data_IF_320011210693
#
_entry.id   IF_320011210693
#
_cell.length_a   1.000
_cell.length_b   1.000
_cell.length_c   1.000
_cell.angle_alpha   90.00
_cell.angle_beta   90.00
_cell.angle_gamma   90.00
#
_symmetry.space_group_name_H-M   'P 1'
#
loop_
_entity.id
_entity.type
_entity.pdbx_description
1 polymer ?
#
# COMPACT_ATOMS: atom_id res chain seq x y z
N UNK A 1 -12.74 -9.83 7.34
CA UNK A 1 -13.01 -11.46 8.14
C UNK A 1 -13.95 -11.71 6.57
N UNK A 2 -13.09 -12.40 6.00
CA UNK A 2 -13.49 -12.85 4.32
C UNK A 2 -15.01 -13.25 4.33
N UNK A 3 -15.91 -12.77 3.48
CA UNK A 3 -17.14 -13.42 3.67
C UNK A 3 -16.99 -14.59 2.39
N UNK A 4 -17.44 -15.66 3.02
CA UNK A 4 -17.33 -16.77 2.95
C UNK A 4 -18.55 -17.12 1.67
N UNK A 5 -18.08 -17.81 0.69
CA UNK A 5 -19.11 -18.45 -0.54
C UNK A 5 -20.15 -18.30 -0.20
N UNK A 6 -20.59 -18.76 0.87
CA UNK A 6 -22.43 -19.39 1.46
C UNK A 6 -22.26 -17.75 1.87
N UNK A 7 -22.60 -17.07 2.23
CA UNK A 7 -22.47 -15.77 2.85
C UNK A 7 -22.34 -14.68 1.26
N UNK A 8 -22.43 -14.54 0.60
CA UNK A 8 -22.37 -13.94 -0.68
C UNK A 8 -23.55 -14.37 -1.07
N UNK A 9 -23.29 -15.85 -1.38
CA UNK A 9 -24.64 -16.49 -2.27
C UNK A 9 -26.21 -16.54 -1.19
N UNK A 10 -25.87 -16.67 -0.16
CA UNK A 10 -27.05 -16.15 0.76
C UNK A 10 -27.40 -15.13 0.46
N UNK A 11 -26.42 -13.94 0.68
CA UNK A 11 -26.74 -12.74 0.65
C UNK A 11 -27.75 -12.02 -0.68
N UNK A 12 -27.02 -12.95 -2.07
CA UNK A 12 -27.71 -13.10 -3.05
C UNK A 12 -29.05 -13.64 -3.13
N UNK A 13 -29.03 -14.67 -2.62
CA UNK A 13 -30.29 -15.45 -2.40
C UNK A 13 -31.77 -15.00 -1.35
N UNK A 14 -31.32 -13.97 -0.35
CA UNK A 14 -32.25 -13.62 0.62
C UNK A 14 -32.30 -12.04 -0.26
N UNK A 15 -31.71 -11.38 -0.91
CA UNK A 15 -32.52 -10.78 -1.69
C UNK A 15 -33.97 -10.63 -1.95
N UNK A 16 -34.97 -11.89 -2.39
CA UNK A 16 -35.94 -12.54 -2.57
C UNK A 16 -36.54 -12.82 -0.51
N UNK A 17 -37.20 -11.91 -0.37
CA UNK A 17 -38.40 -12.41 0.78
C UNK A 17 -38.94 -13.14 0.05
N UNK A 18 -38.74 -14.56 0.23
CA UNK A 18 -39.30 -15.59 -0.12
C UNK A 18 -40.85 -15.75 0.12
N UNK A 19 -40.93 -15.08 1.71
CA UNK A 19 -42.32 -15.00 2.16
C UNK A 19 -43.33 -13.98 2.32
N UNK A 20 -42.51 -13.12 1.32
CA UNK A 20 -44.08 -12.82 0.52
C UNK A 20 -44.41 -12.60 -0.90
N UNK A 21 -43.41 -13.27 -1.17
CA UNK A 21 -43.37 -13.82 -2.52
C UNK A 21 -44.30 -15.55 -3.08
N UNK A 22 -44.47 -16.23 -1.49
CA UNK A 22 -45.96 -17.14 -1.14
C UNK A 22 -47.07 -16.68 -1.82
N UNK A 23 -47.73 -15.43 -1.69
CA UNK A 23 -48.53 -15.20 -2.16
C UNK A 23 -49.12 -14.37 -3.51
N UNK A 24 -47.67 -14.35 -4.20
CA UNK A 24 -47.48 -14.02 -5.71
C UNK A 24 -47.04 -15.23 -6.28
N UNK A 25 -46.91 -16.60 -6.09
CA UNK A 25 -46.90 -17.58 -6.62
C UNK A 25 -47.77 -18.74 -7.09
N UNK A 26 -49.06 -18.45 -6.81
CA UNK A 26 -50.08 -18.97 -7.63
C UNK A 26 -50.42 -18.36 -9.28
N UNK A 27 -49.77 -17.39 -9.72
CA UNK A 27 -49.25 -16.84 -11.27
C UNK A 27 -48.20 -17.83 -11.68
N UNK A 28 -47.90 -18.94 -11.87
CA UNK A 28 -47.05 -19.09 -12.88
C UNK A 28 -47.25 -18.52 -14.06
N UNK A 29 -46.90 -17.22 -14.45
CA UNK A 29 -46.43 -17.10 -16.00
C UNK A 29 -45.00 -17.55 -16.20
N UNK A 30 -44.93 -18.60 -17.11
CA UNK A 30 -43.40 -19.61 -17.29
C UNK A 30 -42.98 -18.23 -18.06
N UNK A 31 -41.89 -17.46 -17.32
CA UNK A 31 -40.83 -16.29 -17.96
C UNK A 31 -40.10 -17.18 -18.62
N UNK A 32 -40.11 -17.03 -20.08
CA UNK A 32 -38.90 -17.82 -20.97
C UNK A 32 -37.83 -16.35 -20.41
N UNK A 33 -36.57 -17.91 -19.75
CA UNK A 33 -35.50 -17.59 -19.52
C UNK A 33 -34.73 -16.80 -20.20
N UNK A 34 -34.15 -15.19 -20.72
CA UNK A 34 -33.62 -15.19 -21.35
C UNK A 34 -32.27 -15.58 -21.88
N UNK A 35 -31.36 -15.59 -22.62
CA UNK A 35 -30.16 -16.22 -22.68
C UNK A 35 -28.84 -15.60 -21.71
N UNK A 36 -29.04 -14.09 -21.48
CA UNK A 36 -28.23 -13.44 -20.43
C UNK A 36 -28.71 -14.24 -19.16
N UNK A 37 -29.72 -15.03 -18.75
CA UNK A 37 -30.28 -15.56 -17.19
C UNK A 37 -29.75 -16.88 -17.58
N UNK A 38 -29.10 -17.46 -18.53
CA UNK A 38 -28.32 -18.47 -18.89
C UNK A 38 -27.13 -18.50 -18.28
N UNK A 39 -26.82 -17.64 -19.57
CA UNK A 39 -25.37 -17.11 -19.32
C UNK A 39 -24.64 -16.63 -17.71
N UNK A 40 -25.77 -15.68 -17.14
CA UNK A 40 -25.49 -15.82 -15.81
C UNK A 40 -25.67 -16.45 -14.67
N UNK A 41 -26.32 -17.42 -14.69
CA UNK A 41 -26.29 -19.28 -14.35
C UNK A 41 -25.56 -20.02 -14.43
N UNK A 42 -24.93 -19.72 -15.24
CA UNK A 42 -23.20 -20.85 -15.60
C UNK A 42 -22.58 -19.67 -14.90
N UNK A 43 -22.60 -18.56 -14.84
CA UNK A 43 -20.95 -17.84 -14.37
C UNK A 43 -21.40 -17.81 -12.79
N UNK A 44 -22.74 -18.11 -12.34
CA UNK A 44 -22.88 -18.14 -11.02
C UNK A 44 -22.49 -19.50 -10.36
N UNK A 45 -22.20 -20.71 -11.51
CA UNK A 45 -21.89 -21.84 -10.87
C UNK A 45 -20.48 -21.59 -10.54
N UNK A 46 -19.42 -21.16 -11.26
CA UNK A 46 -17.93 -20.60 -10.92
C UNK A 46 -17.79 -21.00 -9.23
N UNK A 47 -16.70 -21.59 -9.03
CA UNK A 47 -16.25 -21.15 -7.61
C UNK A 47 -15.39 -20.52 -7.27
N UNK A 48 -15.26 -19.52 -6.37
CA UNK A 48 -13.86 -18.47 -5.78
C UNK A 48 -13.58 -19.64 -4.55
N UNK A 49 -13.68 -20.69 -4.48
CA UNK A 49 -12.73 -21.17 -3.22
C UNK A 49 -12.08 -22.36 -4.55
N UNK A 50 -12.43 -22.55 -5.44
CA UNK A 50 -11.34 -23.18 -6.59
C UNK A 50 -10.21 -22.67 -6.94
N UNK A 51 -9.04 -23.20 -6.69
CA UNK A 51 -7.55 -22.67 -7.42
C UNK A 51 -7.63 -22.49 -8.81
N UNK A 52 -8.37 -23.30 -9.59
CA UNK A 52 -8.00 -23.59 -10.62
C UNK A 52 -8.54 -22.36 -11.39
N UNK A 53 -10.64 -22.19 -11.89
CA UNK A 53 -11.21 -21.17 -11.45
C UNK A 53 -10.40 -19.57 -11.21
N UNK A 54 -10.11 -19.65 -9.87
CA UNK A 54 -9.01 -18.38 -9.45
C UNK A 54 -7.67 -18.02 -10.34
N UNK A 55 -7.20 -19.32 -10.68
CA UNK A 55 -5.98 -19.03 -11.91
C UNK A 55 -6.14 -18.60 -13.28
N UNK A 56 -7.28 -18.71 -13.72
CA UNK A 56 -7.54 -18.50 -14.97
C UNK A 56 -7.86 -16.96 -14.64
N UNK A 57 -9.17 -16.33 -14.09
CA UNK A 57 -9.01 -15.16 -13.66
C UNK A 57 -8.05 -14.32 -12.91
N UNK A 58 -7.38 -14.80 -12.53
CA UNK A 58 -5.83 -14.13 -11.65
C UNK A 58 -4.96 -13.18 -12.56
N UNK A 59 -5.36 -12.07 -13.11
CA UNK A 59 -4.64 -11.01 -14.13
C UNK A 59 -3.67 -10.51 -12.82
N UNK A 60 -4.38 -10.36 -11.27
CA UNK A 60 -3.69 -9.76 -10.79
C UNK A 60 -2.10 -10.16 -10.51
N UNK A 61 -1.76 -10.94 -9.81
CA UNK A 61 -1.08 -12.15 -9.85
C UNK A 61 -0.24 -12.11 -11.17
N UNK A 62 -0.44 -12.12 -11.95
CA UNK A 62 0.45 -12.17 -13.93
C UNK A 62 0.87 -11.14 -13.97
N UNK A 63 0.83 -10.28 -13.43
CA UNK A 63 1.32 -8.54 -13.88
C UNK A 63 2.11 -8.15 -12.36
N UNK A 64 1.61 -8.94 -10.82
CA UNK A 64 2.60 -8.88 -9.84
C UNK A 64 3.63 -9.78 -9.49
N UNK A 65 3.52 -10.75 -10.61
CA UNK A 65 4.97 -12.02 -10.28
C UNK A 65 5.78 -11.41 -10.79
N UNK A 66 6.36 -10.18 -11.72
CA UNK A 66 8.14 -9.85 -11.62
C UNK A 66 8.19 -9.12 -10.48
N UNK A 67 7.27 -8.40 -9.63
CA UNK A 67 7.53 -7.89 -8.25
C UNK A 67 7.72 -8.52 -7.19
N UNK A 68 7.03 -9.76 -7.38
CA UNK A 68 7.28 -10.96 -6.37
C UNK A 68 8.97 -11.47 -6.57
N UNK A 69 8.71 -11.79 -7.83
CA UNK A 69 10.18 -12.37 -7.80
C UNK A 69 11.49 -11.65 -7.19
N UNK A 70 11.04 -9.72 -7.66
CA UNK A 70 12.28 -9.42 -7.29
C UNK A 70 12.35 -9.01 -5.52
N UNK A 71 11.17 -8.73 -4.51
CA UNK A 71 10.98 -9.29 -3.70
C UNK A 71 12.11 -10.28 -2.64
N UNK A 72 11.87 -11.35 -3.62
CA UNK A 72 12.24 -13.24 -3.42
C UNK A 72 13.72 -12.85 -3.36
N UNK A 73 14.31 -12.01 -4.32
CA UNK A 73 15.37 -12.00 -5.10
C UNK A 73 16.08 -10.87 -4.05
N UNK A 74 15.75 -9.99 -3.41
CA UNK A 74 16.28 -9.06 -2.16
C UNK A 74 15.89 -9.59 -0.97
N UNK A 75 15.61 -10.52 -0.94
CA UNK A 75 15.09 -11.70 0.59
C UNK A 75 14.41 -10.97 1.20
N UNK A 76 13.27 -9.69 1.27
CA UNK A 76 12.76 -8.78 1.49
C UNK A 76 10.83 -9.44 1.88
N UNK A 77 10.74 -10.76 1.26
CA UNK A 77 9.11 -11.38 1.38
C UNK A 77 9.83 -12.41 0.60
N UNK A 78 9.53 -13.42 1.08
CA UNK A 78 9.70 -14.96 1.00
C UNK A 78 8.37 -15.97 0.91
N UNK A 79 7.87 -15.38 -0.06
CA UNK A 79 6.23 -15.84 -0.68
C UNK A 79 5.97 -16.45 -1.54
N UNK A 80 5.90 -17.51 -1.83
CA UNK A 80 5.52 -18.48 -3.01
C UNK A 80 4.08 -18.81 -3.09
N UNK A 81 4.01 -19.69 -4.39
CA UNK A 81 2.80 -20.14 -4.76
C UNK A 81 2.67 -21.71 -4.94
N UNK A 82 2.26 -21.90 -4.11
CA UNK A 82 1.80 -23.43 -3.42
C UNK A 82 0.86 -24.10 -4.49
N UNK A 83 0.07 -23.68 -4.92
CA UNK A 83 -1.25 -23.70 -5.74
C UNK A 83 -1.86 -23.22 -6.76
N UNK A 84 -2.67 -23.51 -7.64
CA UNK A 84 -3.12 -22.47 -8.64
C UNK A 84 -3.91 -21.83 -8.08
N UNK A 85 -4.22 -20.36 -7.98
CA UNK A 85 -4.99 -19.49 -7.24
C UNK A 85 -4.61 -19.19 -5.87
N UNK A 86 -3.14 -19.77 -4.87
CA UNK A 86 -3.29 -19.60 -3.88
C UNK A 86 -1.13 -19.59 -3.44
N UNK A 87 -1.55 -18.22 -2.85
CA UNK A 87 -0.15 -17.93 -2.28
C UNK A 87 -0.13 -18.47 -1.00
N UNK A 88 1.03 -18.81 -0.49
CA UNK A 88 1.31 -19.06 0.75
C UNK A 88 2.57 -18.89 1.30
N UNK A 89 2.62 -18.76 2.09
CA UNK A 89 4.01 -18.69 3.49
C UNK A 89 4.36 -20.02 4.15
N UNK A 90 5.86 -20.40 3.98
CA UNK A 90 6.45 -21.30 4.80
C UNK A 90 7.72 -21.06 5.49
N UNK A 91 8.08 -21.43 6.75
CA UNK A 91 9.05 -20.98 7.30
C UNK A 91 10.45 -22.01 6.75
N UNK A 92 9.40 -23.37 6.57
CA UNK A 92 10.52 -24.47 5.91
C UNK A 92 11.09 -24.36 4.31
N UNK A 93 10.16 -23.30 3.56
CA UNK A 93 10.25 -23.38 1.94
C UNK A 93 11.60 -22.89 1.99
N UNK A 94 12.38 -22.90 0.22
CA UNK A 94 13.62 -22.54 -0.28
C UNK A 94 13.73 -21.44 -0.36
N UNK A 95 12.72 -20.93 -0.93
CA UNK A 95 12.88 -19.16 -0.77
C UNK A 95 12.72 -18.53 1.10
N UNK A 96 12.31 -19.53 2.17
CA UNK A 96 13.11 -18.28 3.15
C UNK A 96 14.01 -18.99 3.38
N UNK A 97 14.46 -20.14 3.33
CA UNK A 97 15.96 -20.07 3.42
C UNK A 97 17.10 -19.49 3.15
N UNK A 98 16.74 -19.11 1.73
CA UNK A 98 17.41 -18.08 0.82
C UNK A 98 17.69 -17.23 1.77
N UNK A 99 16.15 -16.32 1.97
CA UNK A 99 15.65 -15.23 2.56
C UNK A 99 16.92 -14.89 3.95
N UNK A 100 17.36 -15.95 4.82
CA UNK A 100 17.74 -16.11 5.73
C UNK A 100 19.34 -16.18 5.61
N UNK A 101 19.80 -17.06 4.49
CA UNK A 101 20.98 -16.82 4.64
C UNK A 101 21.34 -15.65 3.73
N UNK A 102 20.73 -14.99 3.14
CA UNK A 102 20.94 -13.61 2.35
C UNK A 102 21.06 -12.73 3.25
N UNK A 103 20.18 -12.57 4.20
CA UNK A 103 20.20 -11.48 5.34
C UNK A 103 21.46 -11.77 6.68
N UNK A 104 21.62 -12.79 6.69
CA UNK A 104 22.79 -13.67 7.33
C UNK A 104 24.15 -12.46 6.86
N UNK A 105 24.45 -12.49 5.57
CA UNK A 105 25.53 -12.76 5.25
C UNK A 105 25.20 -10.69 4.75
N UNK A 106 24.39 -10.44 4.41
CA UNK A 106 24.01 -8.65 4.34
C UNK A 106 23.85 -8.24 6.13
N UNK A 107 23.73 -8.62 7.06
CA UNK A 107 23.67 -8.43 8.24
C UNK A 107 25.19 -8.27 8.95
N UNK A 108 26.41 -9.23 8.12
CA UNK A 108 27.39 -9.25 8.55
C UNK A 108 28.31 -7.56 7.73
N UNK A 109 27.48 -7.86 6.71
CA UNK A 109 28.23 -6.75 6.26
C UNK A 109 27.76 -5.04 6.31
N UNK A 110 26.38 -4.99 7.09
CA UNK A 110 25.43 -3.84 8.01
C UNK A 110 26.21 -3.62 9.27
N UNK A 111 26.74 -4.87 9.97
CA UNK A 111 27.77 -5.01 11.39
C UNK A 111 29.07 -4.41 11.05
N UNK A 112 29.92 -4.64 10.02
CA UNK A 112 30.73 -4.19 9.61
C UNK A 112 31.38 -2.74 9.29
N UNK A 113 30.41 -2.16 8.50
CA UNK A 113 29.82 -0.60 7.91
C UNK A 113 29.49 0.10 9.24
N UNK A 114 28.26 -0.56 9.79
CA UNK A 114 28.18 -0.26 11.36
C UNK A 114 29.35 0.11 12.24
N UNK A 115 29.97 -0.45 12.56
CA UNK A 115 30.92 -0.41 13.65
C UNK A 115 32.21 0.79 13.29
N UNK A 116 32.41 0.87 11.42
CA UNK A 116 33.15 1.98 11.32
C UNK A 116 32.68 3.48 11.23
N UNK A 117 31.32 3.48 11.18
CA UNK A 117 30.57 4.36 11.39
C UNK A 117 30.16 4.71 12.89
N UNK A 118 30.15 4.13 13.79
CA UNK A 118 30.54 4.41 15.13
C UNK A 118 31.59 4.62 15.55
N UNK A 119 32.61 4.04 15.41
CA UNK A 119 33.76 5.05 15.14
C UNK A 119 34.41 6.27 14.80
N UNK A 120 33.76 6.51 13.80
CA UNK A 120 33.67 7.68 13.40
C UNK A 120 33.00 8.49 14.39
N UNK A 121 31.92 7.88 14.52
CA UNK A 121 30.83 9.18 15.51
C UNK A 121 31.74 9.66 16.95
N UNK A 122 32.35 8.41 17.38
CA UNK A 122 32.72 8.90 18.56
C UNK A 122 34.43 10.06 18.29
N UNK A 123 34.60 9.62 17.54
CA UNK A 123 35.99 11.36 17.25
C UNK A 123 35.44 12.27 16.65
N UNK A 124 34.10 12.69 16.38
CA UNK A 124 33.63 13.90 16.14
C UNK A 124 33.08 14.78 17.69
N UNK A 125 33.95 16.13 17.38
CA UNK A 125 33.76 16.83 18.48
C UNK A 125 32.77 18.01 17.79
N UNK A 126 32.56 18.22 16.93
CA UNK A 126 31.14 19.30 16.41
C UNK A 126 29.80 18.82 15.89
N UNK A 127 29.27 19.28 16.66
CA UNK A 127 27.61 18.60 16.82
C UNK A 127 26.87 19.21 15.29
N UNK A 128 27.49 19.61 14.97
CA UNK A 128 26.71 19.52 13.16
C UNK A 128 27.35 18.51 12.50
N UNK A 129 28.80 18.20 12.44
CA UNK A 129 29.64 16.88 11.81
C UNK A 129 28.89 15.77 12.86
N UNK A 130 28.17 15.72 13.75
CA UNK A 130 27.99 14.54 14.44
C UNK A 130 26.34 14.34 13.69
N UNK A 131 25.51 14.94 13.63
CA UNK A 131 24.30 14.81 13.05
C UNK A 131 24.28 14.79 11.85
N UNK A 132 25.49 14.85 10.89
CA UNK A 132 25.34 14.17 9.61
C UNK A 132 25.77 13.04 9.56
N UNK A 133 26.42 12.27 10.85
CA UNK A 133 27.16 11.00 10.84
C UNK A 133 26.31 10.17 11.97
N UNK A 134 25.36 10.79 12.29
CA UNK A 134 24.22 9.89 13.05
C UNK A 134 22.83 9.40 11.89
N UNK A 135 22.84 10.64 10.92
CA UNK A 135 21.61 9.91 9.74
C UNK A 135 22.11 8.95 9.13
N UNK A 136 23.80 8.68 8.48
CA UNK A 136 23.79 7.52 8.36
C UNK A 136 23.71 6.38 8.96
N UNK A 137 23.68 6.08 10.48
CA UNK A 137 23.74 5.42 11.34
C UNK A 137 22.09 5.08 11.30
N UNK A 138 21.45 5.84 11.31
CA UNK A 138 19.71 5.67 10.76
C UNK A 138 19.66 4.67 10.22
N UNK A 139 20.13 5.56 8.80
CA UNK A 139 19.81 4.97 7.34
C UNK A 139 20.41 2.77 7.45
N UNK A 140 20.90 2.51 8.52
CA UNK A 140 21.59 1.02 8.76
C UNK A 140 20.15 0.41 9.65
N UNK A 141 19.36 0.90 10.25
CA UNK A 141 18.14 0.74 10.90
C UNK A 141 17.33 0.04 10.64
N UNK A 142 16.95 0.29 9.45
CA UNK A 142 15.70 -0.27 8.60
C UNK A 142 15.90 -2.15 8.26
N UNK A 143 17.53 -2.11 8.44
CA UNK A 143 18.02 -3.75 7.62
C UNK A 143 17.45 -4.27 9.08
N UNK A 144 17.51 -4.39 9.98
CA UNK A 144 17.48 -5.00 11.54
C UNK A 144 15.71 -5.10 11.18
N UNK A 145 14.88 -4.57 10.89
CA UNK A 145 13.34 -4.90 10.90
C UNK A 145 12.91 -5.58 9.77
N UNK A 146 13.92 -6.07 8.90
CA UNK A 146 13.44 -7.20 7.82
C UNK A 146 13.05 -8.60 8.53
N UNK A 147 13.36 -8.53 9.67
CA UNK A 147 12.21 -10.50 10.12
C UNK A 147 11.25 -9.98 10.59
N UNK A 148 11.09 -8.75 11.68
CA UNK A 148 10.11 -8.47 12.37
C UNK A 148 8.84 -7.61 11.04
N UNK A 149 9.20 -6.76 10.06
CA UNK A 149 8.08 -6.18 9.09
C UNK A 149 7.96 -6.96 8.15
N UNK A 150 9.18 -7.26 7.61
CA UNK A 150 8.73 -8.08 6.26
C UNK A 150 8.27 -9.87 6.44
N UNK A 151 9.06 -10.72 7.26
CA UNK A 151 8.84 -11.76 7.27
C UNK A 151 7.96 -12.26 8.73
N UNK A 152 7.75 -11.48 9.72
CA UNK A 152 6.65 -11.29 10.05
C UNK A 152 5.26 -10.92 9.66
N UNK A 153 5.02 -10.47 8.67
CA UNK A 153 3.77 -9.95 8.19
C UNK A 153 3.47 -11.23 6.38
N UNK A 154 4.43 -11.72 6.29
CA UNK A 154 4.58 -12.30 5.06
C UNK A 154 3.47 -13.44 4.87
N UNK A 155 2.82 -13.82 6.06
CA UNK A 155 1.40 -14.83 5.60
C UNK A 155 0.57 -13.82 5.84
N UNK A 156 0.00 -12.69 6.65
CA UNK A 156 -0.95 -11.75 6.48
C UNK A 156 -1.37 -11.40 4.48
N UNK A 157 0.27 -11.29 4.07
CA UNK A 157 0.16 -10.55 2.77
C UNK A 157 -0.44 -12.04 2.02
N UNK A 158 0.42 -12.91 2.20
CA UNK A 158 -0.06 -14.28 1.25
C UNK A 158 -1.50 -14.45 1.34
N UNK A 159 -2.17 -14.08 2.19
CA UNK A 159 -4.09 -13.98 2.34
C UNK A 159 -4.24 -12.91 1.43
N UNK A 160 -3.54 -11.63 1.55
CA UNK A 160 -4.23 -10.52 1.06
C UNK A 160 -4.10 -11.17 -0.59
N UNK A 161 -3.16 -11.27 -0.77
CA UNK A 161 -3.08 -11.80 -2.56
C UNK A 161 -3.35 -12.99 -2.87
N UNK A 162 -3.81 -13.83 -2.34
CA UNK A 162 -5.00 -15.10 -2.32
C UNK A 162 -6.48 -14.44 -2.47
N UNK A 163 -6.70 -13.16 -1.84
CA UNK A 163 -7.97 -12.48 -2.05
C UNK A 163 -8.44 -11.77 -3.01
N UNK A 164 -7.54 -11.43 -3.43
CA UNK A 164 -7.32 -11.30 -5.30
C UNK A 164 -7.88 -12.16 -6.31
N UNK A 165 -7.63 -13.16 -6.13
CA UNK A 165 -8.04 -14.24 -7.39
C UNK A 165 -9.62 -14.28 -7.09
N UNK A 166 -10.19 -14.69 -5.69
CA UNK A 166 -11.11 -14.50 -5.09
C UNK A 166 -12.64 -13.41 -5.68
N UNK A 167 -11.60 -12.38 -5.73
CA UNK A 167 -12.21 -11.37 -6.20
C UNK A 167 -12.76 -11.05 -7.19
N UNK A 168 -11.48 -11.19 -8.41
CA UNK A 168 -11.71 -11.49 -9.53
C UNK A 168 -12.46 -12.46 -10.56
N UNK A 169 -12.72 -13.38 -9.58
CA UNK A 169 -13.98 -14.53 -9.59
C UNK A 169 -15.19 -14.03 -9.53
N UNK A 170 -15.70 -13.50 -8.83
CA UNK A 170 -17.04 -12.69 -7.91
C UNK A 170 -16.99 -11.48 -8.87
N UNK A 171 -15.88 -10.34 -9.27
CA UNK A 171 -16.09 -9.86 -10.16
C UNK A 171 -16.86 -10.07 -11.68
N UNK A 172 -16.10 -11.65 -13.05
CA UNK A 172 -16.48 -12.08 -13.38
C UNK A 172 -17.93 -12.82 -13.38
N UNK A 173 -18.30 -12.81 -12.56
CA UNK A 173 -19.40 -13.49 -11.91
C UNK A 173 -20.69 -12.60 -12.02
N UNK A 174 -20.28 -11.54 -11.46
CA UNK A 174 -21.41 -10.00 -11.26
C UNK A 174 -21.41 -8.82 -12.56
N UNK A 175 -20.04 -8.83 -13.47
CA UNK A 175 -20.43 -8.22 -14.54
C UNK A 175 -20.28 -8.98 -15.90
N UNK A 176 -20.07 -10.16 -15.51
CA UNK A 176 -19.30 -10.72 -17.18
C UNK A 176 -18.06 -10.58 -17.36
N UNK A 177 -17.37 -10.24 -17.27
CA UNK A 177 -16.39 -9.19 -18.01
C UNK A 177 -15.39 -9.82 -16.64
N UNK A 178 -14.06 -9.91 -17.55
CA UNK A 178 -12.76 -10.09 -16.71
C UNK A 178 -12.06 -8.44 -16.25
N UNK A 179 -11.83 -8.90 -14.87
CA UNK A 179 -11.06 -7.77 -14.47
C UNK A 179 -9.75 -7.00 -14.92
N UNK A 180 -9.45 -6.48 -16.43
CA UNK A 180 -8.37 -5.84 -16.64
C UNK A 180 -7.79 -4.78 -16.01
N UNK A 181 -6.91 -4.85 -16.39
CA UNK A 181 -5.29 -4.04 -15.54
C UNK A 181 -4.16 -3.33 -16.64
N UNK A 182 -5.06 -1.97 -17.16
CA UNK A 182 -4.23 -1.82 -18.48
C UNK A 182 -2.69 -0.69 -18.14
N UNK A 183 -1.79 -1.48 -18.79
CA UNK A 183 -0.85 -1.14 -18.29
C UNK A 183 0.02 -1.38 -16.97
N UNK A 184 -0.44 -2.07 -16.63
CA UNK A 184 0.09 -2.42 -15.03
C UNK A 184 1.32 -3.01 -14.96
N UNK A 185 1.37 -4.54 -16.26
CA UNK A 185 3.03 -5.24 -15.87
C UNK A 185 3.84 -4.20 -16.52
N UNK A 186 3.67 -2.99 -17.41
CA UNK A 186 4.38 -1.99 -18.22
C UNK A 186 4.77 -0.82 -16.78
N UNK A 187 3.46 -0.53 -16.07
CA UNK A 187 4.14 0.29 -14.87
C UNK A 187 5.10 -0.20 -14.33
N UNK A 188 4.81 -1.45 -13.59
CA UNK A 188 5.77 -1.95 -12.52
C UNK A 188 6.90 -2.14 -13.06
N UNK A 189 7.48 -2.36 -14.46
CA UNK A 189 8.84 -2.41 -14.85
C UNK A 189 9.23 -1.28 -14.98
N UNK A 190 8.58 0.21 -15.20
CA UNK A 190 9.49 1.16 -15.12
C UNK A 190 9.49 1.97 -13.94
N UNK A 191 8.45 1.80 -12.84
CA UNK A 191 9.00 2.18 -11.73
C UNK A 191 9.78 0.81 -10.83
N UNK A 192 9.59 -0.41 -11.25
CA UNK A 192 11.32 -1.03 -10.22
C UNK A 192 12.28 -1.01 -11.11
N UNK A 193 12.53 -0.49 -12.16
CA UNK A 193 13.80 -0.06 -12.74
C UNK A 193 14.36 1.57 -12.41
N UNK A 194 13.13 2.39 -12.07
CA UNK A 194 13.38 3.64 -11.68
C UNK A 194 13.83 3.71 -10.72
N UNK A 195 12.57 2.74 -9.58
CA UNK A 195 13.50 2.63 -8.00
C UNK A 195 15.15 2.44 -7.85
N UNK A 196 15.38 1.35 -8.79
CA UNK A 196 17.29 1.00 -8.70
C UNK A 196 17.94 2.19 -9.18
N UNK A 197 17.23 2.74 -10.69
CA UNK A 197 18.48 4.36 -10.58
C UNK A 197 17.73 5.10 -9.82
N UNK A 198 16.71 5.33 -9.09
CA UNK A 198 16.89 5.98 -7.99
C UNK A 198 17.74 5.93 -6.87
N UNK A 199 17.81 4.94 -6.02
CA UNK A 199 18.93 4.38 -5.64
C UNK A 199 20.09 4.57 -5.20
N UNK A 200 20.68 4.12 -7.03
CA UNK A 200 21.80 4.90 -7.44
C UNK A 200 22.33 6.18 -7.32
N UNK A 201 21.33 6.92 -7.60
CA UNK A 201 21.52 8.23 -7.88
C UNK A 201 21.70 8.88 -6.44
N UNK A 202 20.71 8.91 -5.47
CA UNK A 202 20.49 9.19 -4.27
C UNK A 202 21.88 8.66 -3.64
N UNK A 203 22.68 7.45 -4.08
CA UNK A 203 23.55 7.39 -3.19
C UNK A 203 24.57 7.63 -3.43
N UNK A 204 25.16 8.02 -5.21
CA UNK A 204 25.92 9.08 -5.53
C UNK A 204 25.86 10.79 -5.09
N UNK A 205 24.42 10.63 -5.21
CA UNK A 205 24.62 12.38 -4.96
C UNK A 205 25.36 12.48 -3.14
N UNK A 206 24.44 11.32 -2.27
CA UNK A 206 24.87 11.73 -1.29
C UNK A 206 26.52 11.19 -0.73
N UNK A 207 27.44 10.52 -1.79
CA UNK A 207 28.72 10.18 -1.85
C UNK A 207 29.98 11.33 -1.99
N UNK A 208 29.03 12.31 -2.83
CA UNK A 208 29.76 13.49 -3.67
C UNK A 208 29.30 14.65 -2.20
N UNK A 209 27.87 14.99 -1.54
CA UNK A 209 28.11 15.94 -1.18
C UNK A 209 28.30 15.31 0.07
N UNK A 210 28.11 14.16 0.85
CA UNK A 210 29.25 14.01 2.33
C UNK A 210 30.18 13.61 2.21
N UNK A 211 31.31 14.12 2.73
CA UNK A 211 32.32 14.30 3.24
C UNK A 211 32.57 12.86 3.89
N UNK A 212 33.52 11.50 3.37
CA UNK A 212 33.19 10.25 4.20
C UNK A 212 32.59 9.32 3.65
N UNK A 213 32.30 9.30 2.70
CA UNK A 213 31.38 8.42 1.92
C UNK A 213 32.43 7.20 1.29
N UNK A 214 33.01 6.24 1.37
CA UNK A 214 33.90 5.33 0.99
C UNK A 214 32.94 4.62 -0.15
N UNK A 215 33.31 4.05 -1.39
CA UNK A 215 32.79 3.16 -1.96
C UNK A 215 32.58 2.04 -1.83
N UNK A 216 33.08 1.28 -1.27
CA UNK A 216 33.18 0.53 -0.14
C UNK A 216 32.22 -0.02 1.06
N UNK A 217 31.71 1.04 1.02
CA UNK A 217 29.78 1.21 2.46
C UNK A 217 28.90 1.36 1.36
N UNK A 218 28.63 1.68 0.29
CA UNK A 218 28.21 1.88 -0.76
C UNK A 218 27.20 0.69 -0.56
N UNK A 219 27.72 -0.63 -0.75
CA UNK A 219 26.83 -1.97 -0.69
C UNK A 219 25.82 -2.50 0.15
N UNK A 220 26.16 -1.80 1.52
CA UNK A 220 24.87 -2.02 2.47
C UNK A 220 24.14 -0.71 2.25
N UNK A 221 24.33 0.12 2.14
CA UNK A 221 23.14 0.75 1.87
C UNK A 221 22.65 0.54 0.25
N UNK A 222 23.19 0.20 -0.49
CA UNK A 222 22.47 0.12 -1.66
C UNK A 222 21.17 -1.28 -1.65
N UNK A 223 21.70 -2.00 -1.08
CA UNK A 223 20.83 -3.12 -0.84
C UNK A 223 19.21 -2.29 0.24
N UNK A 224 19.49 -1.69 1.20
CA UNK A 224 18.79 -0.94 2.09
C UNK A 224 17.98 0.07 1.55
N UNK A 225 17.96 1.35 0.61
CA UNK A 225 17.93 2.31 -0.01
C UNK A 225 16.78 1.27 -1.41
N UNK A 226 17.61 0.53 -2.20
CA UNK A 226 16.68 -0.29 -3.07
C UNK A 226 15.16 -0.95 -2.17
N UNK A 227 15.92 -1.56 -1.44
CA UNK A 227 14.28 -2.24 -0.20
C UNK A 227 13.11 -1.12 0.36
N UNK A 228 13.52 0.19 0.36
CA UNK A 228 12.64 1.18 0.70
C UNK A 228 12.03 1.82 -0.68
N UNK A 229 13.26 1.57 -1.52
CA UNK A 229 11.88 2.33 -2.51
C UNK A 229 11.40 0.79 -3.67
N UNK A 230 11.92 0.18 -3.09
CA UNK A 230 10.54 -0.91 -3.66
C UNK A 230 9.50 -1.79 -2.43
N UNK A 231 9.57 -0.83 -1.20
CA UNK A 231 8.17 -0.93 -0.33
C UNK A 231 7.28 -0.08 -0.86
N UNK A 232 8.13 1.32 -1.16
CA UNK A 232 6.62 2.27 -1.68
C UNK A 232 6.39 1.93 -2.97
N UNK A 233 6.84 1.68 -4.03
CA UNK A 233 6.58 1.27 -4.89
C UNK A 233 5.52 -0.02 -5.34
N UNK A 234 5.82 -0.85 -3.94
CA UNK A 234 4.82 -2.31 -3.48
C UNK A 234 3.45 -1.51 -3.41
N UNK A 235 3.63 -0.72 -2.33
CA UNK A 235 2.42 0.51 -1.77
C UNK A 235 1.42 0.72 -3.19
N UNK A 236 1.90 1.86 -3.82
CA UNK A 236 1.72 2.41 -4.84
C UNK A 236 0.79 1.41 -6.12
N UNK A 237 1.80 0.31 -6.26
CA UNK A 237 0.97 -0.34 -7.40
C UNK A 237 -0.17 -1.43 -6.61
N UNK A 238 -0.34 -1.65 -5.87
CA UNK A 238 -1.17 -2.21 -4.80
C UNK A 238 -2.54 -1.24 -4.89
N UNK A 239 -2.38 -0.07 -4.34
CA UNK A 239 -3.33 1.03 -4.44
C UNK A 239 -4.21 1.66 -5.61
N UNK A 240 -2.77 1.55 -7.13
CA UNK A 240 -3.37 1.60 -8.43
C UNK A 240 -4.49 0.44 -8.92
N UNK A 241 -4.22 -0.73 -8.09
CA UNK A 241 -4.70 -1.87 -8.78
C UNK A 241 -6.15 -1.64 -8.08
N UNK A 242 -6.37 -1.59 -6.82
CA UNK A 242 -7.39 -0.88 -6.02
C UNK A 242 -8.11 0.05 -7.03
N UNK A 243 -7.53 1.00 -7.62
CA UNK A 243 -8.45 2.17 -7.86
C UNK A 243 -9.13 1.77 -9.26
N UNK A 244 -8.00 1.23 -10.64
CA UNK A 244 -8.17 0.91 -11.00
C UNK A 244 -9.73 -0.35 -11.03
N UNK A 245 -9.60 -1.17 -10.17
CA UNK A 245 -10.44 -2.19 -10.02
C UNK A 245 -12.35 -1.42 -9.09
N UNK A 246 -11.92 -0.65 -8.75
CA UNK A 246 -13.27 0.77 -8.28
C UNK A 246 -13.76 1.34 -9.50
N UNK A 247 -13.20 1.73 -10.36
CA UNK A 247 -13.06 2.18 -11.46
C UNK A 247 -14.08 1.45 -12.50
N UNK A 248 -13.08 0.15 -13.22
CA UNK A 248 -14.46 -0.62 -13.82
C UNK A 248 -15.17 -0.92 -13.11
N UNK A 249 -14.97 -1.19 -12.06
CA UNK A 249 -16.73 -1.81 -10.80
C UNK A 249 -18.00 -0.95 -11.38
N UNK A 250 -17.62 0.56 -11.10
CA UNK A 250 -18.28 1.48 -10.94
C UNK A 250 -18.91 1.44 -12.54
N UNK A 251 -18.07 1.80 -13.47
CA UNK A 251 -17.79 1.97 -14.81
C UNK A 251 -19.47 0.92 -15.28
N UNK A 252 -18.83 -0.68 -14.97
CA UNK A 252 -20.33 -1.73 -15.15
C UNK A 252 -21.44 -1.32 -14.41
N UNK A 253 -21.22 -1.19 -13.12
CA UNK A 253 -22.71 -0.77 -12.38
C UNK A 253 -23.09 0.06 -12.94
N UNK A 254 -22.81 1.24 -13.48
CA UNK A 254 -23.69 2.13 -14.14
C UNK A 254 -24.18 1.72 -15.41
N UNK A 255 -23.79 1.48 -16.19
CA UNK A 255 -23.93 1.01 -17.15
C UNK A 255 -25.46 -0.53 -17.48
N UNK A 256 -25.11 -0.79 -16.54
CA UNK A 256 -25.75 -2.08 -16.14
C UNK A 256 -26.82 -1.45 -15.48
N UNK A 257 -27.00 -0.55 -14.96
CA UNK A 257 -28.31 0.26 -13.54
C UNK A 257 -28.83 0.78 -15.08
N UNK A 258 -28.31 1.34 -16.44
CA UNK A 258 -28.96 1.79 -16.91
C UNK A 258 -29.71 1.29 -18.05
N UNK A 259 -29.59 -0.33 -18.40
CA UNK A 259 -30.14 -1.28 -19.04
C UNK A 259 -31.13 -1.60 -18.39
N UNK A 260 -31.13 -1.91 -16.73
CA UNK A 260 -32.20 -2.87 -15.82
C UNK A 260 -31.53 -2.12 -14.84
N UNK A 261 -32.60 -1.81 -14.22
CA UNK A 261 -32.50 -1.32 -12.61
C UNK A 261 -33.00 -2.02 -11.64
N UNK A 262 -32.48 -3.25 -11.52
CA UNK A 262 -33.45 -4.17 -10.27
C UNK A 262 -32.81 -4.97 -9.35
N UNK A 263 -33.80 -4.84 -8.12
CA UNK A 263 -33.29 -5.18 -6.49
C UNK A 263 -31.90 -6.14 -6.65
N UNK A 264 -32.32 -7.20 -7.72
CA UNK A 264 -31.23 -8.45 -7.57
C UNK A 264 -29.71 -7.98 -8.43
N UNK A 265 -30.07 -6.98 -9.04
CA UNK A 265 -28.99 -6.33 -9.89
C UNK A 265 -27.80 -5.56 -8.60
N UNK A 266 -28.94 -4.26 -8.12
CA UNK A 266 -27.78 -3.82 -6.97
C UNK A 266 -27.54 -4.20 -5.99
N UNK A 267 -28.29 -5.27 -5.50
CA UNK A 267 -27.49 -6.32 -4.50
C UNK A 267 -26.24 -7.02 -4.82
N UNK A 268 -26.00 -7.04 -6.15
CA UNK A 268 -25.02 -7.85 -6.50
C UNK A 268 -23.31 -7.11 -6.34
N UNK A 269 -24.03 -6.06 -7.04
CA UNK A 269 -23.27 -4.83 -7.22
C UNK A 269 -22.60 -4.41 -5.12
N UNK A 270 -23.47 -4.17 -4.82
CA UNK A 270 -23.41 -4.06 -3.32
C UNK A 270 -22.38 -4.99 -2.22
N UNK A 271 -23.06 -6.12 -2.59
CA UNK A 271 -22.09 -7.31 -2.04
C UNK A 271 -20.50 -7.27 -2.79
N UNK A 272 -20.31 -7.26 -4.11
CA UNK A 272 -19.04 -6.71 -4.87
C UNK A 272 -18.62 -5.45 -4.74
N UNK A 273 -18.84 -4.91 -4.47
CA UNK A 273 -18.40 -3.71 -3.74
C UNK A 273 -17.80 -3.48 -2.19
N UNK A 274 -18.53 -4.18 -1.38
CA UNK A 274 -18.53 -4.50 -0.07
C UNK A 274 -17.19 -5.80 0.24
N UNK A 275 -16.80 -6.58 -1.00
CA UNK A 275 -15.48 -7.27 -0.97
C UNK A 275 -14.46 -6.52 -1.55
N UNK A 276 -15.00 -5.25 -2.10
CA UNK A 276 -13.73 -4.38 -2.93
C UNK A 276 -13.01 -3.45 -1.53
N UNK A 277 -13.83 -3.05 -1.01
CA UNK A 277 -13.79 -2.77 0.46
C UNK A 277 -13.20 -3.39 1.16
N UNK A 278 -13.38 -5.15 1.32
CA UNK A 278 -12.91 -5.58 2.49
C UNK A 278 -11.61 -6.06 2.18
N UNK A 279 -10.88 -5.53 0.66
CA UNK A 279 -9.57 -5.65 -0.05
C UNK A 279 -8.66 -4.55 0.27
N UNK A 280 -9.27 -3.55 0.63
CA UNK A 280 -8.64 -1.68 0.34
C UNK A 280 -8.63 -2.12 2.08
N UNK A 281 -9.61 -2.63 2.20
CA UNK A 281 -9.07 -2.83 4.29
C UNK A 281 -8.19 -4.25 4.80
N UNK A 282 -7.89 -5.08 4.11
CA UNK A 282 -7.34 -5.70 4.14
C UNK A 282 -5.29 -5.66 3.77
N UNK A 283 -5.48 -4.75 2.54
CA UNK A 283 -4.18 -4.06 2.40
C UNK A 283 -3.80 -3.58 3.91
N UNK A 284 -4.73 -2.76 3.80
CA UNK A 284 -3.98 -1.30 5.33
C UNK A 284 -3.68 -2.31 6.16
N UNK A 285 -4.38 -3.45 6.79
CA UNK A 285 -4.36 -4.80 8.09
C UNK A 285 -3.15 -5.64 7.49
N UNK A 286 -2.59 -5.78 6.52
CA UNK A 286 -1.82 -6.61 6.46
C UNK A 286 0.04 -6.21 6.18
N UNK A 287 0.43 -5.13 5.81
CA UNK A 287 1.09 -4.69 5.96
C UNK A 287 1.34 -3.50 7.33
N UNK A 288 0.41 -3.15 8.26
CA UNK A 288 0.41 -1.84 9.03
C UNK A 288 1.74 -2.23 9.74
N UNK A 289 2.00 -3.20 10.36
CA UNK A 289 3.78 -3.37 10.80
C UNK A 289 4.16 -2.72 9.50
N UNK A 290 4.66 -3.27 8.72
CA UNK A 290 5.70 -2.44 7.45
C UNK A 290 5.54 -1.04 7.50
N UNK A 291 4.42 -0.32 7.33
CA UNK A 291 4.29 0.92 6.70
C UNK A 291 4.54 1.59 8.13
N UNK A 292 3.72 1.27 9.09
CA UNK A 292 3.93 2.30 10.65
C UNK A 292 5.35 1.87 11.07
N UNK A 293 6.13 1.41 10.57
CA UNK A 293 7.68 1.48 11.27
C UNK A 293 7.99 2.54 9.62
N UNK A 294 7.70 2.00 8.45
CA UNK A 294 8.66 3.12 7.05
C UNK A 294 8.30 4.80 7.93
N UNK A 295 6.49 4.88 7.61
CA UNK A 295 6.38 5.86 8.09
C UNK A 295 7.09 6.77 9.72
N UNK A 296 7.12 6.17 10.30
CA UNK A 296 8.45 6.55 11.75
C UNK A 296 9.82 6.96 11.03
N UNK A 297 9.89 5.63 10.49
CA UNK A 297 11.31 5.79 10.06
C UNK A 297 11.46 7.06 9.04
N UNK A 298 10.40 7.67 7.96
CA UNK A 298 10.67 8.65 6.90
C UNK A 298 10.61 9.76 7.97
N UNK A 299 9.55 9.98 8.95
CA UNK A 299 9.37 11.34 9.93
C UNK A 299 11.07 11.66 11.02
N UNK A 300 11.41 10.49 11.05
CA UNK A 300 12.67 11.00 11.47
C UNK A 300 13.79 11.26 11.07
N UNK A 301 13.79 10.54 9.87
CA UNK A 301 14.75 10.89 9.24
C UNK A 301 14.57 12.61 8.11
N UNK A 302 13.81 13.10 7.74
CA UNK A 302 13.04 14.19 7.55
C UNK A 302 13.57 14.96 8.81
N UNK A 303 12.72 14.97 9.74
CA UNK A 303 13.34 16.39 10.94
C UNK A 303 14.52 16.65 11.24
N UNK A 304 15.11 14.89 11.33
CA UNK A 304 16.82 14.94 11.50
C UNK A 304 17.64 15.88 10.68
N UNK A 305 17.41 15.39 9.04
CA UNK A 305 17.79 16.04 7.47
C UNK A 305 17.20 17.95 8.09
N UNK A 306 15.99 18.23 7.76
CA UNK A 306 15.72 19.52 8.08
C UNK A 306 16.41 20.12 9.15
N UNK A 307 16.82 19.74 10.55
CA UNK A 307 16.85 20.41 11.45
C UNK A 307 18.78 20.53 10.94
N UNK A 308 19.24 19.31 10.78
CA UNK A 308 21.00 19.60 10.26
C UNK A 308 21.21 20.69 9.24
N UNK A 309 20.20 20.77 8.49
CA UNK A 309 20.30 22.13 7.29
C UNK A 309 20.15 23.59 7.81
N UNK A 310 19.18 23.53 8.90
CA UNK A 310 18.98 24.81 9.78
C UNK A 310 20.03 24.72 10.03
N UNK A 311 20.38 23.94 10.83
CA UNK A 311 21.26 24.06 11.95
C UNK A 311 22.34 24.95 11.67
N UNK A 312 23.28 24.32 10.35
CA UNK A 312 24.04 25.13 9.58
C UNK A 312 23.98 26.33 9.01
N UNK A 313 23.00 26.56 7.95
CA UNK A 313 22.60 27.72 8.03
C UNK A 313 22.45 29.02 9.11
N UNK A 314 22.34 28.31 10.37
CA UNK A 314 22.09 29.31 11.32
C UNK A 314 23.27 29.72 11.62
N UNK A 315 24.43 28.98 11.37
CA UNK A 315 26.09 29.22 11.67
C UNK A 315 26.81 29.80 11.32
N UNK A 316 26.69 29.36 9.87
CA UNK A 316 27.59 29.78 8.66
C UNK A 316 26.59 30.71 8.01
N UNK A 317 25.86 31.14 7.64
CA UNK A 317 24.90 31.95 6.98
C UNK A 317 24.66 31.05 5.70
N UNK A 318 24.33 32.48 4.59
CA UNK A 318 23.43 31.67 3.56
C UNK A 318 24.73 30.90 2.58
N UNK A 319 25.79 30.60 2.77
CA UNK A 319 26.51 29.57 1.62
C UNK A 319 26.28 28.37 1.45
N UNK A 320 25.95 28.28 0.56
CA UNK A 320 25.76 26.41 0.07
C UNK A 320 26.54 25.81 0.23
N UNK A 321 27.03 24.84 1.75
CA UNK A 321 27.68 23.81 1.48
C UNK A 321 27.59 22.64 1.10
N UNK A 322 28.28 22.04 0.38
CA UNK A 322 28.43 20.62 0.25
C UNK A 322 26.95 19.96 0.50
N UNK A 323 27.25 19.35 2.41
CA UNK A 323 26.92 19.34 3.26
C UNK A 323 25.43 19.06 3.38
N UNK A 324 25.28 20.68 3.37
CA UNK A 324 23.38 21.70 3.29
C UNK A 324 23.39 20.56 2.31
N UNK A 325 23.42 21.13 1.18
CA UNK A 325 22.55 19.84 -0.16
C UNK A 325 22.84 18.77 0.05
N UNK A 326 23.46 18.12 0.88
CA UNK A 326 23.16 16.26 0.72
C UNK A 326 22.15 16.44 1.99
N UNK A 327 21.70 17.54 3.02
CA UNK A 327 20.66 16.89 4.08
C UNK A 327 19.47 17.48 3.20
N UNK A 328 19.40 18.51 2.36
CA UNK A 328 18.43 19.14 1.52
C UNK A 328 17.76 17.86 0.22
N UNK A 329 18.72 17.28 -0.15
CA UNK A 329 18.40 15.94 -0.84
C UNK A 329 17.59 14.88 -0.65
N UNK A 330 18.40 14.35 0.79
CA UNK A 330 17.79 13.94 1.91
C UNK A 330 16.00 13.71 2.08
N UNK A 331 16.32 14.95 2.85
CA UNK A 331 14.52 15.68 3.47
C UNK A 331 13.35 15.52 2.30
N UNK A 332 14.37 16.14 0.95
CA UNK A 332 12.99 15.95 -0.57
C UNK A 332 13.17 14.22 -0.86
N UNK A 333 13.61 13.57 -0.75
CA UNK A 333 13.72 12.50 -1.25
C UNK A 333 13.18 11.39 -0.10
N UNK A 334 12.93 11.72 1.05
CA UNK A 334 12.20 11.06 2.70
C UNK A 334 10.68 11.53 2.49
N UNK A 335 10.65 12.70 2.18
CA UNK A 335 9.34 13.39 1.90
C UNK A 335 8.51 13.17 0.61
N UNK A 336 8.94 12.93 -0.64
CA UNK A 336 8.82 12.66 -1.78
C UNK A 336 7.83 10.80 -1.74
N UNK A 337 8.97 10.55 -1.18
CA UNK A 337 8.14 8.40 -0.69
C UNK A 337 6.93 8.77 0.27
N UNK A 338 7.48 9.68 1.44
CA UNK A 338 5.99 9.84 2.51
C UNK A 338 4.86 10.17 1.51
N UNK A 339 4.68 11.67 0.49
CA UNK A 339 4.03 11.85 0.43
C UNK A 339 3.32 11.03 -1.24
N UNK A 340 3.73 10.17 -1.20
CA UNK A 340 3.57 9.02 -2.49
C UNK A 340 2.69 8.17 -1.40
N UNK A 341 3.31 7.68 -0.93
CA UNK A 341 2.45 6.64 0.59
C UNK A 341 1.03 7.21 0.95
N UNK A 342 0.92 8.40 1.35
CA UNK A 342 -0.37 9.26 1.55
C UNK A 342 -0.87 8.82 0.73
N UNK A 343 -0.87 9.91 -0.35
CA UNK A 343 -1.33 10.60 -1.71
C UNK A 343 -2.02 9.17 -2.18
N UNK A 344 -1.24 8.35 -2.69
CA UNK A 344 -2.05 7.62 -2.97
C UNK A 344 -3.22 6.50 -2.48
N UNK A 345 -2.83 6.13 -1.17
CA UNK A 345 -4.26 5.95 -0.21
C UNK A 345 -5.18 6.45 -0.10
N UNK A 346 -5.09 7.85 -0.02
CA UNK A 346 -6.09 8.69 0.11
C UNK A 346 -7.02 9.13 -1.14
N UNK A 347 -5.98 8.64 -2.59
CA UNK A 347 -7.04 8.71 -3.92
C UNK A 347 -7.26 7.50 -4.04
N UNK A 348 -7.27 6.00 -3.37
CA UNK A 348 -7.65 4.84 -3.08
C UNK A 348 -9.17 5.08 -2.76
N UNK A 349 -8.61 5.49 -1.17
CA UNK A 349 -9.65 5.47 -0.42
C UNK A 349 -11.32 5.86 -1.29
N UNK A 350 -10.77 7.46 -1.61
CA UNK A 350 -11.85 8.46 -2.05
C UNK A 350 -12.16 7.54 -3.47
N UNK A 351 -11.77 7.26 -4.32
CA UNK A 351 -11.87 6.39 -5.58
C UNK A 351 -13.01 5.30 -5.27
N UNK A 352 -12.94 4.60 -4.48
CA UNK A 352 -13.63 3.50 -3.84
C UNK A 352 -15.58 3.85 -2.91
N UNK A 353 -15.27 4.79 -2.80
CA UNK A 353 -15.97 5.12 -1.87
C UNK A 353 -17.38 6.00 -3.30
N UNK A 354 -16.56 6.96 -3.60
CA UNK A 354 -17.08 8.07 -4.78
C UNK A 354 -17.75 7.40 -5.99
N UNK A 355 -16.56 6.55 -6.72
CA UNK A 355 -17.54 5.84 -7.68
C UNK A 355 -19.02 4.81 -7.90
N UNK A 356 -19.47 4.71 -6.88
CA UNK A 356 -20.27 3.88 -6.40
C UNK A 356 -21.47 4.99 -6.46
N UNK A 357 -20.90 5.75 -5.36
CA UNK A 357 -21.76 7.28 -4.63
C UNK A 357 -22.65 8.09 -5.83
N UNK A 358 -21.57 7.66 -7.29
CA UNK A 358 -22.13 8.89 -8.00
C UNK A 358 -23.55 8.07 -8.79
N UNK A 359 -22.99 6.64 -8.66
CA UNK A 359 -23.72 5.74 -9.49
C UNK A 359 -25.17 5.91 -8.59
N UNK A 360 -25.48 5.59 -7.62
CA UNK A 360 -26.43 5.13 -6.76
C UNK A 360 -27.07 6.76 -6.54
N UNK A 361 -26.83 7.91 -6.76
CA UNK A 361 -27.36 9.32 -7.10
C UNK A 361 -28.16 9.38 -8.25
N UNK A 362 -27.53 8.96 -9.27
CA UNK A 362 -27.78 9.05 -10.41
C UNK A 362 -29.05 8.36 -10.43
N UNK A 363 -29.85 7.33 -9.94
CA UNK A 363 -30.77 6.85 -9.79
C UNK A 363 -32.12 7.48 -9.90
N UNK A 364 -33.54 7.66 -10.60
CA UNK A 364 -34.39 8.16 -10.11
C UNK A 364 -35.35 7.10 -9.11
N UNK A 365 -34.90 7.20 -7.86
CA UNK A 365 -35.76 6.35 -6.80
C UNK A 365 -37.09 6.74 -6.84
N UNK A 366 -37.79 7.43 -7.29
CA UNK A 366 -39.57 7.65 -7.62
C UNK A 366 -39.36 6.44 -8.96
N UNK A 367 -38.79 6.24 -9.88
CA UNK A 367 -39.54 5.26 -10.77
C UNK A 367 -38.83 4.09 -11.32
N UNK A 368 -38.09 3.43 -9.61
CA UNK A 368 -38.12 2.42 -9.34
C UNK A 368 -38.94 1.61 -8.30
N UNK A 369 -38.66 -0.07 -8.52
CA UNK A 369 -39.96 -0.48 -7.86
C UNK A 369 -39.72 -0.55 -6.06
N UNK A 370 -40.23 -1.19 -5.25
CA UNK A 370 -40.23 -0.71 -3.71
C UNK A 370 -39.17 -1.61 -2.73
N UNK A 371 -38.75 -2.91 -3.51
CA UNK A 371 -37.67 -4.04 -3.39
C UNK A 371 -36.70 -3.12 -3.82
N UNK A 372 -36.50 -2.37 -5.43
CA UNK A 372 -34.70 -1.81 -5.55
C UNK A 372 -34.83 -0.78 -4.76
N UNK A 373 -35.44 0.14 -4.42
CA UNK A 373 -35.26 1.43 -3.61
C UNK A 373 -34.88 0.74 -2.10
N UNK A 374 -36.03 -0.48 -1.43
CA UNK A 374 -34.91 -0.84 0.08
C UNK A 374 -33.11 -1.35 -0.64
N UNK A 375 -33.37 -2.05 -1.84
CA UNK A 375 -31.49 -2.33 -1.66
C UNK A 375 -30.45 -1.22 -2.06
N UNK A 376 -31.07 0.04 -2.58
CA UNK A 376 -30.61 1.31 -2.50
C UNK A 376 -30.01 1.71 -1.43
N UNK A 377 -31.01 1.69 -0.50
CA UNK A 377 -30.67 2.54 0.76
C UNK A 377 -29.77 1.43 1.59
N UNK A 378 -30.26 0.02 1.47
CA UNK A 378 -29.00 -0.76 1.98
C UNK A 378 -27.85 -0.99 1.61
N UNK A 379 -27.19 -0.56 0.52
CA UNK A 379 -26.46 -0.15 -0.43
C UNK A 379 -25.49 1.19 0.24
N UNK A 380 -26.66 2.35 0.55
CA UNK A 380 -25.88 4.01 1.27
C UNK A 380 -25.73 3.12 2.32
N UNK A 381 -26.35 2.76 3.10
CA UNK A 381 -26.24 2.79 4.26
C UNK A 381 -24.83 1.35 4.81
N UNK A 382 -24.57 0.37 3.74
CA UNK A 382 -23.43 -0.24 3.80
C UNK A 382 -22.36 0.36 3.25
N UNK A 383 -22.14 1.93 2.75
CA UNK A 383 -21.30 2.74 2.67
C UNK A 383 -21.02 3.78 3.57
N UNK A 384 -22.09 4.00 4.57
CA UNK A 384 -21.72 4.46 5.43
C UNK A 384 -21.19 4.18 6.64
N UNK A 385 -21.35 2.81 7.39
CA UNK A 385 -21.02 1.84 7.97
C UNK A 385 -19.70 1.24 8.04
N UNK A 386 -19.68 0.99 6.99
CA UNK A 386 -17.69 0.45 5.98
C UNK A 386 -17.56 1.06 5.39
N UNK A 387 -17.11 2.32 5.35
CA UNK A 387 -16.36 3.16 4.97
C UNK A 387 -14.83 2.60 4.30
N UNK A 388 -14.41 2.66 3.23
CA UNK A 388 -13.41 2.37 2.70
C UNK A 388 -11.90 2.58 3.13
N UNK A 389 -11.70 2.68 4.03
CA UNK A 389 -10.74 3.54 4.63
C UNK A 389 -9.22 2.65 4.93
N UNK A 390 -8.28 2.84 4.89
CA UNK A 390 -7.48 2.57 4.74
C UNK A 390 -6.33 2.81 5.90
N UNK A 391 -6.10 1.53 6.82
CA UNK A 391 -6.19 2.07 8.19
C UNK A 391 -5.06 0.96 8.46
N UNK A 392 -4.08 1.09 9.30
CA UNK A 392 -2.52 0.64 9.88
C UNK A 392 -3.33 -0.65 11.01
N UNK A 393 -4.09 -1.56 10.83
CA UNK A 393 -4.93 -2.17 12.65
C UNK A 393 -5.23 -0.84 13.23
N UNK A 394 -5.87 0.16 12.75
CA UNK A 394 -5.99 1.05 13.79
C UNK A 394 -5.00 2.19 14.37
N UNK A 395 -3.89 1.80 14.49
CA UNK A 395 -3.22 2.92 14.82
C UNK A 395 -2.97 4.27 14.15
N UNK A 396 -3.06 4.14 12.56
CA UNK A 396 -3.48 5.48 11.98
C UNK A 396 -4.37 5.33 10.85
N UNK A 397 -5.17 6.33 10.09
CA UNK A 397 -6.21 6.35 9.27
C UNK A 397 -4.66 6.94 8.11
N UNK A 398 -4.64 6.22 7.02
CA UNK A 398 -3.46 6.63 6.10
C UNK A 398 -4.46 7.96 4.86
N UNK A 399 -4.43 8.91 5.03
CA UNK A 399 -4.64 10.13 4.49
C UNK A 399 -4.10 11.31 5.00
N UNK A 400 -4.74 12.51 3.87
CA UNK A 400 -3.90 13.51 3.89
C UNK A 400 -3.31 14.43 4.89
N UNK A 401 -4.27 14.05 6.37
CA UNK A 401 -4.05 14.77 7.14
C UNK A 401 -2.84 13.96 8.04
N UNK A 402 -2.61 12.74 8.13
CA UNK A 402 -1.46 12.23 8.34
C UNK A 402 -0.41 12.94 7.82
N UNK A 403 -0.01 13.48 6.89
CA UNK A 403 0.89 14.35 5.78
C UNK A 403 0.81 15.43 6.94
N UNK A 404 -0.28 16.37 7.03
CA UNK A 404 -0.48 17.83 7.23
C UNK A 404 -0.12 17.46 8.59
N UNK A 405 -0.23 16.66 9.74
CA UNK A 405 -0.07 15.95 10.61
C UNK A 405 1.43 15.84 11.63
N UNK A 406 1.91 15.07 10.62
CA UNK A 406 3.22 15.23 10.58
C UNK A 406 4.15 16.73 10.28
N UNK A 407 3.69 16.99 9.18
CA UNK A 407 4.38 18.33 8.92
C UNK A 407 4.70 19.27 10.49
N UNK A 408 3.29 19.57 10.81
CA UNK A 408 2.89 19.97 11.89
C UNK A 408 3.58 19.85 13.09
N UNK A 409 4.00 18.67 13.46
CA UNK A 409 4.69 17.69 14.28
C UNK A 409 6.44 18.48 14.19
N UNK A 410 6.78 17.72 12.94
CA UNK A 410 8.25 18.26 12.49
C UNK A 410 8.78 19.74 12.45
N UNK A 411 7.58 20.67 12.34
CA UNK A 411 7.57 22.24 12.82
C UNK A 411 7.81 22.16 13.99
N UNK A 412 6.68 22.02 14.86
CA UNK A 412 6.96 22.26 16.44
C UNK A 412 8.19 21.27 17.14
N UNK A 413 8.43 20.74 16.60
CA UNK A 413 10.68 19.74 16.94
C UNK A 413 11.17 20.94 16.36
N UNK A 414 10.81 20.83 15.26
CA UNK A 414 12.62 22.03 14.51
C UNK A 414 12.51 23.17 15.60
N UNK A 415 11.32 24.03 15.47
CA UNK A 415 11.03 25.55 16.32
C UNK A 415 12.13 25.03 17.50
N UNK A 416 11.27 24.01 18.56
CA UNK A 416 11.83 23.66 20.19
C UNK A 416 13.44 23.01 19.94
N UNK A 417 13.88 22.76 18.99
CA UNK A 417 15.30 22.19 19.21
C UNK A 417 16.30 23.73 18.72
N UNK A 418 15.76 24.41 17.36
CA UNK A 418 16.20 25.95 17.28
C UNK A 418 16.64 26.65 18.26
N UNK A 419 14.90 26.69 18.94
CA UNK A 419 15.38 27.60 20.07
C UNK A 419 16.69 27.43 21.37
N UNK A 420 16.64 26.13 21.57
CA UNK A 420 17.70 25.26 22.35
C UNK A 420 19.01 25.57 21.57
N UNK A 421 19.40 25.78 20.57
CA UNK A 421 20.57 25.89 19.82
C UNK A 421 21.08 27.33 20.27
N UNK A 422 19.91 28.05 19.80
CA UNK A 422 20.14 29.80 19.84
C UNK A 422 20.55 30.03 21.40
N UNK A 423 19.42 29.77 22.48
CA UNK A 423 19.62 29.31 24.22
C UNK A 423 21.07 29.05 24.73
N UNK A 424 22.01 28.50 23.86
CA UNK A 424 23.07 28.04 24.26
C UNK A 424 24.06 29.16 24.14
N UNK A 425 25.51 29.52 25.20
CA UNK A 425 25.56 30.45 24.99
C UNK A 425 27.00 30.17 23.95
N UNK A 426 27.07 31.37 23.21
CA UNK A 426 28.24 30.41 22.13
C UNK A 426 29.85 31.12 23.00
N UNK A 427 30.48 29.84 23.19
CA UNK A 427 31.78 29.66 24.00
C UNK A 427 32.64 31.21 23.59
N UNK A 428 33.10 31.95 24.74
CA UNK A 428 33.79 33.51 24.58
C UNK A 428 34.61 33.00 23.64
N UNK A 429 35.04 33.93 22.07
CA UNK A 429 35.99 34.01 21.64
C UNK A 429 37.29 33.97 22.72
N UNK A 430 38.16 33.53 22.90
CA UNK A 430 39.45 34.11 23.45
C UNK A 430 39.97 35.18 22.61
N UNK A 431 39.79 35.91 22.64
CA UNK A 431 40.76 37.48 21.77
C UNK A 431 42.12 36.93 22.62
N UNK A 432 43.03 36.99 21.42
CA UNK A 432 44.16 37.07 21.66
C UNK A 432 44.82 37.95 20.84
#
# INVERSE_FOLDING_TARGET
MTIADHLFDEGINNTLLHHDMRHVQQNKSVYEKTQRDYEQEQRDLLSSQDGDTCEIHDQFYRDHKLLLVLFRALAVMPITRSRPGTITFSWKSTATMYAVCFYIAATVVVLIVGYERIMILRSIRRFDDYIYAILFVIFLVPHFWIPFVGWGVAHQVAIYKTNWGKFQVRYYRVTGENLKFPNLKTTIVIISVGCLLLAVCFLLSLCILLDGFLLRHTTAYYHIITMINMNCALWYINCKGIKIASQSLSECFRRDVEIECSAKLISRYRYLWLNLSELLQSLGNAYARTYSTYCLFMFANITIAVYGALSEIVDHGFGFSFKEMGLFVDAAYCSTLLFIFVDCSHKSTLTVAAGVQDTLLSIDVLAVDRPTQKEIDHFIQAIEMNPAVVSLKGYAHVNRELLTSAISMIAIYLIVLLQFKISLPKDPQIVT
#
